data_IF_139380578572
#
_entry.id   IF_139380578572
#
_cell.length_a   1.000
_cell.length_b   1.000
_cell.length_c   1.000
_cell.angle_alpha   90.00
_cell.angle_beta   90.00
_cell.angle_gamma   90.00
#
_symmetry.space_group_name_H-M   'P 1'
#
loop_
_entity.id
_entity.type
_entity.pdbx_description
1 polymer ?
#
# COMPACT_ATOMS: atom_id res chain seq x y z
N UNK A 1 -1.85 31.44 -8.38
CA UNK A 1 -1.41 30.42 -7.58
C UNK A 1 -1.45 28.50 -7.87
N UNK A 2 0.06 28.53 -8.57
CA UNK A 2 0.31 27.15 -8.97
C UNK A 2 -0.02 26.05 -8.12
N UNK A 3 -0.33 25.18 -7.78
CA UNK A 3 -0.44 24.37 -6.58
C UNK A 3 0.76 23.18 -7.14
N UNK A 4 1.62 23.27 -5.75
CA UNK A 4 2.87 22.44 -5.94
C UNK A 4 2.81 20.87 -6.09
N UNK A 5 2.95 20.17 -7.26
CA UNK A 5 2.35 18.83 -6.99
C UNK A 5 2.34 18.27 -6.19
N UNK A 6 3.20 18.10 -5.21
CA UNK A 6 3.46 17.87 -3.75
C UNK A 6 2.25 17.48 -2.82
N UNK A 7 1.42 19.36 -2.97
CA UNK A 7 0.42 19.67 -2.51
C UNK A 7 -0.78 18.96 -2.89
N UNK A 8 -0.95 18.53 -4.49
CA UNK A 8 -1.60 17.84 -4.82
C UNK A 8 -1.65 15.93 -4.57
N UNK A 9 -0.50 15.89 -4.45
CA UNK A 9 -0.71 14.68 -4.15
C UNK A 9 -0.62 14.17 -2.51
N UNK A 10 -0.61 14.72 -1.82
CA UNK A 10 -0.83 15.28 -0.53
C UNK A 10 -2.45 14.60 0.10
N UNK A 11 -3.10 16.01 -0.90
CA UNK A 11 -4.49 16.17 -0.87
C UNK A 11 -5.38 14.85 -1.26
N UNK A 12 -4.42 13.72 -2.21
CA UNK A 12 -4.90 12.71 -2.81
C UNK A 12 -4.73 11.35 -1.68
N UNK A 13 -3.65 10.98 -1.33
CA UNK A 13 -3.15 10.20 -0.91
C UNK A 13 -2.71 10.24 0.68
N UNK A 14 -3.11 11.65 1.23
CA UNK A 14 -2.22 11.99 2.52
C UNK A 14 -0.74 11.80 2.71
N UNK A 15 -0.72 12.03 4.35
CA UNK A 15 0.82 11.50 4.57
C UNK A 15 1.46 10.25 4.13
N UNK A 16 2.53 10.47 3.53
CA UNK A 16 3.26 9.05 3.17
C UNK A 16 4.01 8.41 4.49
N UNK A 17 4.20 7.24 4.37
CA UNK A 17 4.68 5.97 5.38
C UNK A 17 5.63 6.63 5.82
N UNK A 18 6.80 6.63 4.48
CA UNK A 18 8.17 7.08 4.98
C UNK A 18 8.64 8.43 3.60
N UNK A 19 9.87 9.06 3.73
CA UNK A 19 9.88 9.80 2.60
C UNK A 19 11.54 9.66 2.67
N UNK A 20 12.23 9.33 1.72
CA UNK A 20 13.55 9.04 1.54
C UNK A 20 13.91 10.28 0.84
N UNK A 21 15.06 11.01 1.01
CA UNK A 21 15.57 12.05 0.08
C UNK A 21 16.95 11.54 -0.19
N UNK A 22 17.05 11.27 -1.31
CA UNK A 22 18.21 11.17 -2.41
C UNK A 22 18.93 12.50 -3.10
N UNK A 23 19.74 13.02 -1.35
CA UNK A 23 20.49 14.45 -1.99
C UNK A 23 21.81 13.87 -3.45
N UNK A 24 22.53 12.92 -3.54
CA UNK A 24 22.75 13.17 -4.65
C UNK A 24 22.19 13.12 -6.16
N UNK A 25 20.86 12.45 -5.96
CA UNK A 25 20.34 12.36 -7.55
C UNK A 25 19.01 13.71 -7.37
N UNK A 26 18.92 14.83 -6.37
CA UNK A 26 18.13 15.90 -6.30
C UNK A 26 16.57 15.35 -6.42
N UNK A 27 16.75 13.63 -5.97
CA UNK A 27 14.85 12.89 -5.76
C UNK A 27 14.64 12.76 -4.79
N UNK A 28 13.68 13.31 -4.19
CA UNK A 28 12.87 13.02 -3.48
C UNK A 28 11.60 11.58 -3.56
N UNK A 29 11.22 10.56 -2.51
CA UNK A 29 10.72 9.62 -2.89
C UNK A 29 9.93 9.24 -1.69
N UNK A 30 8.39 9.96 -1.75
CA UNK A 30 7.62 9.01 -0.94
C UNK A 30 6.95 7.86 -0.69
N UNK A 31 6.88 7.09 0.05
CA UNK A 31 6.28 5.29 -0.12
C UNK A 31 5.13 5.77 0.70
N UNK A 32 4.18 5.08 -0.25
CA UNK A 32 3.20 5.20 0.51
C UNK A 32 2.62 3.26 0.35
N UNK A 33 1.56 2.97 1.34
CA UNK A 33 1.33 1.32 1.48
C UNK A 33 -0.33 1.63 2.16
N UNK A 34 -1.34 0.56 1.21
CA UNK A 34 -2.58 0.80 1.45
C UNK A 34 -3.00 -1.62 1.56
N UNK A 35 -3.52 -1.49 2.86
CA UNK A 35 -3.76 -2.74 2.92
C UNK A 35 -4.88 -2.83 2.95
N UNK A 36 -5.84 -3.42 2.38
CA UNK A 36 -7.38 -4.11 2.49
C UNK A 36 -7.23 -5.30 2.94
N UNK A 37 -7.64 -5.28 3.70
CA UNK A 37 -8.16 -6.40 4.57
C UNK A 37 -10.13 -6.93 4.23
N UNK A 38 -10.01 -7.94 3.12
CA UNK A 38 -11.31 -8.33 2.58
C UNK A 38 -11.26 -9.87 3.34
N UNK A 39 -12.47 -9.64 4.63
CA UNK A 39 -12.47 -10.85 5.13
C UNK A 39 -13.09 -11.53 3.73
N UNK A 40 -13.31 -12.80 3.49
CA UNK A 40 -13.67 -13.53 2.17
C UNK A 40 -14.79 -14.58 2.82
N UNK A 41 -15.88 -14.14 3.24
CA UNK A 41 -17.38 -14.08 3.80
C UNK A 41 -17.08 -15.17 4.81
N UNK A 42 -17.90 -15.51 5.30
CA UNK A 42 -18.22 -16.63 6.52
C UNK A 42 -18.24 -17.92 6.10
N UNK A 43 -17.16 -17.89 5.73
CA UNK A 43 -16.59 -19.45 5.31
C UNK A 43 -15.69 -20.10 6.16
N UNK A 44 -16.67 -20.88 7.07
CA UNK A 44 -16.02 -21.75 7.59
C UNK A 44 -15.60 -22.98 6.88
N UNK A 45 -13.69 -22.64 6.76
CA UNK A 45 -13.60 -23.93 5.94
C UNK A 45 -13.53 -25.12 6.52
N UNK A 46 -14.17 -26.47 6.53
CA UNK A 46 -14.16 -27.18 6.95
C UNK A 46 -13.34 -27.99 6.11
N UNK A 47 -12.07 -28.70 6.80
CA UNK A 47 -11.13 -29.37 6.05
C UNK A 47 -11.10 -30.76 7.03
N UNK A 48 -10.34 -31.52 6.93
CA UNK A 48 -9.91 -32.56 7.59
C UNK A 48 -9.21 -32.50 8.83
N UNK A 49 -8.67 -31.13 9.00
CA UNK A 49 -8.13 -30.75 9.67
C UNK A 49 -8.71 -29.87 11.29
N UNK A 50 -10.18 -29.42 10.64
CA UNK A 50 -10.93 -28.53 11.46
C UNK A 50 -12.01 -27.56 10.66
N UNK A 51 -11.97 -26.66 11.72
CA UNK A 51 -12.65 -25.44 11.15
C UNK A 51 -11.96 -24.16 11.11
N UNK A 52 -11.23 -23.73 9.94
CA UNK A 52 -10.72 -22.43 9.92
C UNK A 52 -11.84 -20.88 9.64
N UNK A 53 -10.80 -19.80 10.11
CA UNK A 53 -11.18 -18.47 9.18
C UNK A 53 -10.16 -18.00 8.07
N UNK A 54 -10.63 -18.06 7.14
CA UNK A 54 -9.90 -17.91 5.93
C UNK A 54 -9.74 -15.95 5.79
N UNK A 55 -8.89 -15.15 4.90
CA UNK A 55 -9.27 -13.87 5.09
C UNK A 55 -8.12 -13.71 3.69
N UNK A 56 -8.78 -12.49 2.80
CA UNK A 56 -7.28 -12.61 2.03
C UNK A 56 -7.46 -10.84 1.99
N UNK A 57 -6.03 -10.71 2.42
CA UNK A 57 -5.34 -9.30 2.28
C UNK A 57 -4.38 -9.14 1.11
N UNK A 58 -4.61 -7.79 0.58
CA UNK A 58 -4.60 -6.91 -0.56
C UNK A 58 -3.53 -5.96 0.09
N UNK A 59 -2.39 -6.18 -0.25
CA UNK A 59 -1.35 -4.98 -0.33
C UNK A 59 -0.70 -4.18 -1.54
N UNK A 60 -1.11 -3.02 -1.35
CA UNK A 60 -0.65 -2.35 -2.81
C UNK A 60 0.24 -0.90 -2.10
N UNK A 61 1.41 -0.94 -2.81
CA UNK A 61 2.82 -0.33 -2.57
C UNK A 61 2.84 0.67 -3.58
N UNK A 62 2.64 2.25 -2.95
CA UNK A 62 3.17 2.75 -4.04
C UNK A 62 3.77 4.18 -3.43
N UNK A 63 5.12 4.12 -4.58
CA UNK A 63 6.36 5.11 -4.53
C UNK A 63 6.49 6.28 -5.59
N UNK A 64 6.24 7.81 -4.79
CA UNK A 64 5.89 8.72 -5.71
C UNK A 64 7.08 9.65 -5.48
N UNK A 65 8.02 9.62 -7.22
CA UNK A 65 9.26 10.40 -6.94
C UNK A 65 9.24 11.47 -7.23
N UNK A 66 9.72 12.67 -6.93
CA UNK A 66 9.56 13.89 -6.91
C UNK A 66 11.33 14.79 -7.21
N UNK A 67 11.05 15.69 -8.34
CA UNK A 67 12.40 16.72 -8.59
C UNK A 67 11.79 17.30 -8.58
N UNK A 68 12.60 18.74 -7.68
CA UNK A 68 12.19 20.29 -7.33
C UNK A 68 10.33 20.52 -7.62
N UNK A 69 9.77 19.56 -6.53
CA UNK A 69 8.69 19.57 -6.59
C UNK A 69 7.44 19.18 -7.27
N UNK A 70 7.89 18.43 -8.44
CA UNK A 70 7.34 17.74 -9.84
C UNK A 70 7.51 16.64 -9.37
N UNK A 71 6.54 15.86 -9.29
CA UNK A 71 6.57 14.20 -9.57
C UNK A 71 6.95 13.81 -11.05
N UNK A 72 7.99 13.16 -10.82
CA UNK A 72 9.44 12.63 -12.26
C UNK A 72 8.44 11.07 -12.29
N UNK A 73 8.28 10.32 -11.53
CA UNK A 73 8.21 8.86 -11.74
C UNK A 73 6.89 8.50 -10.19
N UNK A 74 5.72 7.64 -10.73
CA UNK A 74 5.02 6.56 -9.96
C UNK A 74 5.55 4.97 -9.90
N UNK A 75 5.45 4.62 -8.99
CA UNK A 75 5.74 3.05 -9.03
C UNK A 75 4.95 2.91 -8.14
N UNK A 76 4.20 1.51 -8.59
CA UNK A 76 2.97 0.60 -8.25
C UNK A 76 3.28 -0.36 -7.79
N UNK A 77 3.33 -1.60 -6.75
CA UNK A 77 3.17 -2.64 -6.81
C UNK A 77 2.57 -3.67 -6.08
N UNK A 78 1.68 -4.30 -6.29
CA UNK A 78 0.08 -5.20 -5.68
C UNK A 78 0.30 -6.31 -5.52
N UNK A 79 -0.11 -6.80 -4.32
CA UNK A 79 0.09 -8.54 -3.55
C UNK A 79 -1.38 -8.88 -3.58
N UNK A 80 -1.60 -9.84 -3.27
CA UNK A 80 -2.90 -10.87 -2.97
C UNK A 80 -1.65 -11.49 -2.28
N UNK A 81 -2.44 -11.93 -0.40
CA UNK A 81 -2.51 -12.91 0.23
C UNK A 81 -3.47 -13.28 0.86
N UNK A 82 -3.89 -14.87 0.80
CA UNK A 82 -5.26 -15.76 1.40
C UNK A 82 -4.35 -16.08 2.87
N UNK A 83 -4.46 -15.94 3.52
CA UNK A 83 -4.43 -16.45 5.21
C UNK A 83 -5.56 -16.92 5.72
N UNK A 84 -4.94 -18.18 6.23
CA UNK A 84 -5.94 -18.94 7.15
C UNK A 84 -5.16 -19.79 8.66
N UNK A 85 -6.19 -19.27 9.36
CA UNK A 85 -6.18 -19.72 11.02
C UNK A 85 -7.26 -20.40 11.53
N UNK A 86 -6.35 -21.47 12.10
CA UNK A 86 -7.43 -22.91 12.54
C UNK A 86 -7.48 -22.39 14.12
N UNK A 87 -9.17 -23.00 14.46
CA UNK A 87 -9.68 -23.07 15.73
C UNK A 87 -8.89 -24.19 16.46
N UNK A 88 -8.19 -24.60 16.95
CA UNK A 88 -7.32 -26.12 18.08
C UNK A 88 -9.10 -25.96 19.02
#
# INVERSE_FOLDING_TARGET
MESSKKEDIFKICGEPLTKDDNIKQGTEVWHYAYVEKNITGLGVVAHVAGVGSEWESNKTVLDVYFKNDVVVDIKTESSNQTNMHWQN
#
